data_IF_262961925505
#
_entry.id   IF_262961925505
#
_cell.length_a   1.000
_cell.length_b   1.000
_cell.length_c   1.000
_cell.angle_alpha   90.00
_cell.angle_beta   90.00
_cell.angle_gamma   90.00
#
_symmetry.space_group_name_H-M   'P 1'
#
loop_
_entity.id
_entity.type
_entity.pdbx_description
1 polymer ?
#
# COMPACT_ATOMS: atom_id res chain seq x y z
N UNK A 1 49.92 46.80 -50.47
CA UNK A 1 49.82 45.71 -49.29
C UNK A 1 49.32 46.59 -48.37
N UNK A 2 47.54 46.73 -48.01
CA UNK A 2 47.49 47.86 -47.26
C UNK A 2 47.09 47.56 -46.13
N UNK A 3 48.15 47.93 -45.22
CA UNK A 3 47.98 47.68 -43.68
C UNK A 3 46.66 47.72 -42.88
N UNK A 4 46.15 46.60 -42.33
CA UNK A 4 45.00 47.13 -41.22
C UNK A 4 45.45 48.46 -40.48
N UNK A 5 44.39 49.39 -40.33
CA UNK A 5 44.46 50.05 -39.23
C UNK A 5 44.72 49.30 -37.91
N UNK A 6 45.37 50.29 -36.67
CA UNK A 6 44.48 49.40 -35.48
C UNK A 6 43.15 49.58 -34.90
N UNK A 7 42.56 51.09 -35.39
CA UNK A 7 41.13 51.34 -35.36
C UNK A 7 40.46 50.42 -35.86
N UNK A 8 40.56 50.14 -37.22
CA UNK A 8 39.59 49.03 -37.86
C UNK A 8 39.65 47.36 -37.59
N UNK A 9 41.19 47.23 -36.84
CA UNK A 9 40.75 46.52 -36.13
C UNK A 9 40.24 46.31 -34.84
N UNK A 10 40.51 47.16 -34.20
CA UNK A 10 39.51 47.20 -32.69
C UNK A 10 37.91 47.20 -33.27
N UNK A 11 37.64 48.29 -33.61
CA UNK A 11 36.08 48.28 -34.64
C UNK A 11 35.81 46.61 -34.80
N UNK A 12 36.51 45.78 -35.90
CA UNK A 12 36.01 44.27 -35.99
C UNK A 12 36.03 43.57 -34.48
N UNK A 13 36.97 43.99 -33.65
CA UNK A 13 37.11 42.82 -32.55
C UNK A 13 35.67 43.65 -31.56
N UNK A 14 35.16 44.71 -31.40
CA UNK A 14 34.09 45.55 -31.07
C UNK A 14 33.10 44.86 -31.51
N UNK A 15 32.47 44.56 -32.58
CA UNK A 15 31.61 44.31 -33.77
C UNK A 15 30.79 42.90 -33.17
N UNK A 16 32.46 42.03 -33.56
CA UNK A 16 32.46 40.16 -33.04
C UNK A 16 32.07 40.28 -31.64
N UNK A 17 32.36 41.10 -30.73
CA UNK A 17 32.15 40.76 -28.98
C UNK A 17 30.12 40.71 -29.28
N UNK A 18 29.82 42.10 -29.34
CA UNK A 18 28.90 42.37 -29.28
C UNK A 18 27.73 41.67 -30.23
N UNK A 19 28.27 41.22 -31.38
CA UNK A 19 27.62 39.89 -32.48
C UNK A 19 27.33 38.41 -31.21
N UNK A 20 28.52 38.51 -30.83
CA UNK A 20 28.74 37.43 -29.83
C UNK A 20 27.45 37.07 -28.55
N UNK A 21 27.78 38.36 -28.13
CA UNK A 21 26.62 38.40 -26.93
C UNK A 21 25.65 38.67 -27.58
N UNK A 22 25.00 38.96 -28.29
CA UNK A 22 23.80 39.18 -28.66
C UNK A 22 23.17 37.57 -29.55
N UNK A 23 24.34 36.95 -29.83
CA UNK A 23 23.98 35.55 -30.18
C UNK A 23 23.44 35.31 -29.25
N UNK A 24 24.52 34.77 -28.17
CA UNK A 24 24.01 34.56 -26.86
C UNK A 24 23.18 34.99 -26.00
N UNK A 25 22.61 36.13 -26.18
CA UNK A 25 21.43 36.90 -25.49
C UNK A 25 20.25 35.74 -26.41
N UNK A 26 20.24 36.17 -27.98
CA UNK A 26 19.18 35.45 -28.39
C UNK A 26 18.75 34.13 -28.36
N UNK A 27 20.08 33.03 -28.04
CA UNK A 27 19.96 31.81 -27.94
C UNK A 27 19.70 31.37 -26.31
N UNK A 28 20.20 32.00 -25.49
CA UNK A 28 19.55 32.21 -23.87
C UNK A 28 17.80 32.73 -24.09
N UNK A 29 17.35 33.53 -24.58
CA UNK A 29 15.65 33.93 -24.89
C UNK A 29 14.61 32.63 -25.78
N UNK A 30 15.75 32.09 -26.59
CA UNK A 30 14.57 30.97 -27.25
C UNK A 30 14.94 29.79 -26.62
N UNK A 31 15.97 29.73 -25.39
CA UNK A 31 16.00 28.24 -24.52
C UNK A 31 15.09 28.81 -23.36
N UNK A 32 14.28 30.46 -23.02
CA UNK A 32 13.45 30.82 -22.41
C UNK A 32 12.05 30.99 -22.91
N UNK A 33 11.94 30.64 -23.57
CA UNK A 33 10.38 30.49 -24.35
C UNK A 33 9.51 30.18 -23.10
N UNK A 34 9.04 30.76 -22.32
CA UNK A 34 8.73 30.39 -21.02
C UNK A 34 7.10 29.27 -21.46
N UNK A 35 7.78 28.11 -21.51
CA UNK A 35 6.45 26.75 -21.68
C UNK A 35 5.44 27.58 -21.11
N UNK A 36 4.22 27.19 -22.24
CA UNK A 36 2.82 27.72 -21.70
C UNK A 36 2.44 26.73 -20.79
N UNK A 37 2.16 27.59 -19.36
CA UNK A 37 1.84 26.74 -18.26
C UNK A 37 0.51 25.05 -18.96
N UNK A 38 -0.02 25.69 -19.78
CA UNK A 38 -1.33 25.42 -20.16
C UNK A 38 -1.31 23.98 -21.32
N UNK A 39 -0.12 24.35 -21.78
CA UNK A 39 0.46 23.70 -23.03
C UNK A 39 1.12 22.66 -21.81
N UNK A 40 1.91 22.66 -21.28
CA UNK A 40 2.66 21.95 -20.71
C UNK A 40 1.49 20.95 -19.61
N UNK A 41 0.48 21.64 -19.23
CA UNK A 41 -0.27 20.69 -18.33
C UNK A 41 -1.07 19.19 -19.09
N UNK A 42 -1.43 20.17 -20.88
CA UNK A 42 -1.88 19.51 -21.77
C UNK A 42 -1.32 18.18 -22.31
N UNK A 43 0.33 18.30 -22.33
CA UNK A 43 0.79 17.51 -22.65
C UNK A 43 1.54 16.57 -21.71
N UNK A 44 1.71 16.69 -20.62
CA UNK A 44 1.76 15.55 -19.61
C UNK A 44 0.39 15.03 -19.12
N UNK A 45 -0.24 15.43 -19.40
CA UNK A 45 -2.17 14.84 -19.15
C UNK A 45 -1.62 13.98 -20.28
N UNK A 46 -1.56 14.53 -21.71
CA UNK A 46 -1.42 13.13 -22.60
C UNK A 46 -0.53 11.98 -22.51
N UNK A 47 0.56 12.42 -21.91
CA UNK A 47 1.20 10.80 -21.53
C UNK A 47 0.51 9.82 -20.40
N UNK A 48 -0.90 10.05 -19.62
CA UNK A 48 -0.96 9.56 -18.60
C UNK A 48 -2.16 9.24 -18.94
N UNK A 49 -2.24 7.74 -18.80
CA UNK A 49 -3.65 6.98 -19.29
C UNK A 49 -4.61 7.36 -18.37
N UNK A 50 -6.23 7.53 -18.69
CA UNK A 50 -6.84 7.52 -17.42
C UNK A 50 -6.97 6.04 -16.50
N UNK A 51 -6.97 7.01 -14.92
CA UNK A 51 -7.62 5.91 -13.93
C UNK A 51 -9.33 5.38 -13.93
N UNK A 52 -9.24 4.08 -14.29
CA UNK A 52 -10.55 3.10 -13.56
C UNK A 52 -10.15 2.23 -12.72
N UNK A 53 -11.05 2.74 -11.54
CA UNK A 53 -10.64 1.65 -10.15
C UNK A 53 -11.34 0.23 -10.48
N UNK A 54 -10.56 -0.92 -10.75
CA UNK A 54 -11.16 -1.69 -10.75
C UNK A 54 -10.45 -3.17 -10.31
N UNK A 55 -10.86 -3.33 -9.46
CA UNK A 55 -10.36 -3.72 -7.57
C UNK A 55 -10.07 -5.50 -8.10
N UNK A 56 -11.39 -6.14 -8.39
CA UNK A 56 -11.28 -7.25 -9.29
C UNK A 56 -10.23 -7.76 -10.04
N UNK A 57 -9.74 -6.93 -11.22
CA UNK A 57 -9.10 -6.72 -12.47
C UNK A 57 -7.50 -6.31 -11.68
N UNK A 58 -7.38 -5.89 -10.40
CA UNK A 58 -6.09 -5.63 -9.77
C UNK A 58 -5.53 -4.69 -10.43
N UNK A 59 -6.88 -3.34 -11.21
CA UNK A 59 -6.68 -1.76 -11.25
C UNK A 59 -6.77 -1.09 -10.29
N UNK A 60 -5.49 -1.04 -9.42
CA UNK A 60 -5.46 -0.66 -8.37
C UNK A 60 -4.94 1.06 -8.57
N UNK A 61 -5.22 1.88 -7.81
CA UNK A 61 -4.51 3.79 -8.00
C UNK A 61 -2.92 3.14 -7.65
N UNK A 62 -2.70 2.17 -6.39
CA UNK A 62 -1.09 2.17 -6.42
C UNK A 62 -0.39 1.76 -7.83
N UNK A 63 -1.01 0.51 -8.41
CA UNK A 63 -0.23 -0.07 -9.24
C UNK A 63 -0.12 1.04 -10.90
N UNK A 64 -1.57 1.75 -10.92
CA UNK A 64 -1.43 2.81 -11.82
C UNK A 64 -0.05 3.85 -11.59
N UNK A 65 -0.90 4.44 -10.72
CA UNK A 65 0.60 5.53 -9.92
C UNK A 65 2.05 4.87 -10.37
N UNK A 66 2.22 3.98 -9.64
CA UNK A 66 3.55 3.19 -10.05
C UNK A 66 4.28 3.32 -11.40
N UNK A 67 3.13 3.29 -12.47
CA UNK A 67 3.41 3.51 -13.66
C UNK A 67 4.12 4.93 -14.80
N UNK A 68 3.24 5.90 -13.86
CA UNK A 68 3.38 7.27 -14.10
C UNK A 68 4.11 8.25 -13.00
N UNK A 69 4.67 7.64 -12.14
CA UNK A 69 5.13 8.23 -10.83
C UNK A 69 6.31 9.53 -11.37
N UNK A 70 6.93 9.18 -12.33
CA UNK A 70 8.13 10.11 -12.83
C UNK A 70 7.30 11.32 -13.40
N UNK A 71 6.43 10.99 -14.19
CA UNK A 71 5.53 11.81 -14.36
C UNK A 71 5.05 13.24 -13.58
N UNK A 72 4.52 12.82 -12.76
CA UNK A 72 4.06 13.48 -11.96
C UNK A 72 5.40 14.20 -10.65
N UNK A 73 6.45 12.78 -10.42
CA UNK A 73 7.49 13.83 -9.28
C UNK A 73 8.71 14.17 -10.49
N UNK A 74 9.15 13.65 -11.08
CA UNK A 74 10.16 14.31 -12.20
C UNK A 74 9.73 15.29 -13.22
N UNK A 75 8.90 15.21 -13.81
CA UNK A 75 8.83 15.70 -15.06
C UNK A 75 7.62 17.09 -14.75
N UNK A 76 6.72 16.66 -13.87
CA UNK A 76 6.22 18.02 -13.44
C UNK A 76 6.38 18.55 -12.07
N UNK A 77 8.14 18.42 -12.07
CA UNK A 77 8.33 19.12 -10.53
C UNK A 77 8.41 20.71 -10.62
N UNK A 78 8.90 20.87 -12.00
CA UNK A 78 8.08 22.81 -12.15
C UNK A 78 7.11 23.04 -12.05
N UNK A 79 5.98 22.37 -11.84
CA UNK A 79 4.44 22.80 -11.82
C UNK A 79 3.99 23.24 -10.55
N UNK A 80 3.70 24.02 -10.13
CA UNK A 80 3.05 24.36 -8.67
C UNK A 80 2.01 23.47 -8.25
N UNK A 81 2.09 23.30 -7.22
CA UNK A 81 1.56 22.16 -6.26
C UNK A 81 -0.08 21.71 -7.11
N UNK A 82 -0.85 23.06 -6.34
CA UNK A 82 -2.14 23.09 -7.03
C UNK A 82 -2.01 22.13 -8.33
N UNK A 83 -1.87 22.76 -9.14
CA UNK A 83 -1.26 22.20 -10.61
C UNK A 83 -1.10 20.46 -10.67
N UNK A 84 0.09 20.15 -10.16
CA UNK A 84 0.45 18.83 -10.15
C UNK A 84 -1.13 17.94 -9.16
N UNK A 85 -1.66 18.21 -8.46
CA UNK A 85 -3.12 18.29 -7.88
C UNK A 85 -3.76 18.21 -8.97
N UNK A 86 -4.18 19.02 -9.25
CA UNK A 86 -4.67 19.58 -10.50
C UNK A 86 -4.60 18.11 -11.74
N UNK A 87 -3.33 18.07 -12.29
CA UNK A 87 -3.29 17.37 -13.36
C UNK A 87 -3.29 15.71 -12.34
N UNK A 88 -3.30 15.24 -11.25
CA UNK A 88 -3.25 13.93 -10.87
C UNK A 88 -4.99 13.58 -10.66
N UNK A 89 -5.80 14.21 -10.35
CA UNK A 89 -7.32 14.43 -10.33
C UNK A 89 -7.81 14.14 -11.86
N UNK A 90 -7.23 15.38 -12.53
CA UNK A 90 -7.70 15.45 -14.18
C UNK A 90 -7.58 13.78 -14.81
N UNK A 91 -6.84 13.16 -14.00
CA UNK A 91 -6.72 11.50 -14.97
C UNK A 91 -7.03 10.57 -14.16
N UNK A 92 -8.26 10.86 -13.06
CA UNK A 92 -9.35 10.09 -12.58
C UNK A 92 -10.35 9.91 -13.60
N UNK A 93 -11.01 8.85 -13.70
CA UNK A 93 -12.33 9.05 -14.31
C UNK A 93 -13.46 9.74 -13.25
N UNK A 94 -14.66 9.62 -13.44
CA UNK A 94 -15.93 10.57 -13.04
C UNK A 94 -15.92 10.02 -11.75
N UNK A 95 -16.20 8.58 -12.18
CA UNK A 95 -16.39 7.76 -10.38
C UNK A 95 -15.26 8.13 -9.66
N UNK A 96 -14.13 7.81 -10.55
CA UNK A 96 -13.27 8.05 -8.72
C UNK A 96 -12.98 9.62 -8.80
N UNK A 97 -13.25 10.48 -9.10
CA UNK A 97 -13.36 11.42 -8.99
C UNK A 97 -14.21 12.21 -7.98
N UNK A 98 -15.77 11.74 -8.42
CA UNK A 98 -16.61 11.95 -7.65
C UNK A 98 -16.56 11.52 -5.77
N UNK A 99 -15.75 10.31 -5.83
CA UNK A 99 -15.52 9.71 -4.99
C UNK A 99 -14.75 10.11 -3.68
N UNK A 100 -13.73 10.58 -4.80
CA UNK A 100 -12.36 11.41 -4.07
C UNK A 100 -13.16 12.92 -3.17
N UNK A 101 -13.26 13.62 -4.09
CA UNK A 101 -13.91 14.96 -3.78
C UNK A 101 -15.06 15.05 -2.74
N UNK A 102 -15.90 13.90 -2.65
CA UNK A 102 -17.01 14.05 -1.41
C UNK A 102 -16.13 13.43 -0.17
N UNK A 103 -14.76 12.65 -0.29
CA UNK A 103 -14.06 11.91 1.01
C UNK A 103 -13.38 12.95 1.96
N UNK A 104 -12.91 14.08 0.42
CA UNK A 104 -12.21 15.43 0.88
C UNK A 104 -12.84 16.12 2.05
N UNK A 105 -14.28 16.32 2.24
CA UNK A 105 -15.30 17.40 2.19
C UNK A 105 -14.81 17.58 3.95
N UNK A 106 -14.96 18.96 4.52
CA UNK A 106 -14.90 20.34 4.31
C UNK A 106 -13.75 20.84 2.70
N UNK A 107 -12.46 20.24 3.08
CA UNK A 107 -11.90 21.05 2.32
C UNK A 107 -12.01 21.02 0.77
N UNK A 108 -11.06 21.65 -0.39
CA UNK A 108 -11.17 21.28 -1.48
C UNK A 108 -9.99 20.73 -2.61
N UNK A 109 -10.03 20.21 -3.22
CA UNK A 109 -8.97 19.90 -4.39
C UNK A 109 -7.38 21.09 -3.94
N UNK A 110 -7.78 22.34 -4.05
CA UNK A 110 -7.07 22.88 -4.05
C UNK A 110 -6.38 23.31 -2.47
N UNK A 111 -6.80 22.75 -1.73
CA UNK A 111 -6.49 22.65 -0.19
C UNK A 111 -5.87 21.98 0.48
N UNK A 112 -5.47 20.75 -0.13
CA UNK A 112 -4.76 19.44 -0.23
C UNK A 112 -3.65 19.16 -0.69
N UNK A 113 -2.46 19.04 0.00
CA UNK A 113 -1.34 18.62 -0.66
C UNK A 113 -1.18 17.56 -1.68
N UNK A 114 0.08 17.74 -2.62
CA UNK A 114 0.24 16.41 -3.61
C UNK A 114 0.08 15.11 -2.81
N UNK A 115 0.64 14.97 -1.81
CA UNK A 115 1.11 14.26 -1.03
C UNK A 115 0.19 13.74 -0.37
N UNK A 116 -0.63 14.25 0.20
CA UNK A 116 -1.81 13.76 0.74
C UNK A 116 -2.95 13.65 -0.31
N UNK A 117 -3.38 14.20 -1.52
CA UNK A 117 -3.73 13.87 -2.47
C UNK A 117 -3.31 12.21 -2.57
N UNK A 118 -2.10 12.35 -3.12
CA UNK A 118 -1.58 10.46 -2.96
C UNK A 118 -1.93 9.57 -2.43
N UNK A 119 -2.13 9.75 -1.02
CA UNK A 119 -2.00 9.08 0.20
C UNK A 119 -4.07 8.84 0.15
N UNK A 120 -4.30 9.75 -0.01
CA UNK A 120 -5.88 9.47 0.15
C UNK A 120 -6.64 8.77 -0.86
N UNK A 121 -5.68 8.78 -2.16
CA UNK A 121 -6.22 7.99 -3.65
C UNK A 121 -5.72 6.86 -3.16
N UNK A 122 -4.77 6.46 -2.49
CA UNK A 122 -4.14 4.73 -2.37
C UNK A 122 -5.06 4.42 -1.10
N UNK A 123 -5.70 5.22 -0.18
CA UNK A 123 -6.16 4.47 0.86
C UNK A 123 -7.51 4.13 -0.15
N UNK A 124 -8.41 5.15 -0.57
CA UNK A 124 -9.90 4.84 -1.24
C UNK A 124 -9.97 4.16 -2.55
N UNK A 125 -8.54 3.98 -3.14
CA UNK A 125 -8.52 2.73 -4.49
C UNK A 125 -7.54 2.07 -4.27
N UNK A 126 -7.22 1.64 -3.30
CA UNK A 126 -6.08 0.33 -2.79
C UNK A 126 -6.53 -0.56 -3.13
N UNK A 127 -5.76 -1.65 -2.90
CA UNK A 127 -6.60 -2.88 -2.58
C UNK A 127 -7.73 -3.41 -2.03
N UNK A 128 -8.68 -4.15 -2.05
CA UNK A 128 -9.77 -4.46 -1.28
C UNK A 128 -9.03 -5.71 -0.04
N UNK A 129 -8.18 -6.45 -0.69
CA UNK A 129 -7.62 -7.83 0.57
C UNK A 129 -6.48 -6.66 1.36
N UNK A 130 -7.33 -7.53 2.61
CA UNK A 130 -6.20 -7.93 3.81
C UNK A 130 -4.67 -8.11 3.37
N UNK A 131 -3.96 -8.07 4.57
CA UNK A 131 -2.67 -8.01 4.11
C UNK A 131 -2.69 -9.28 4.21
N UNK A 132 -3.53 -10.05 5.21
CA UNK A 132 -3.31 -11.09 5.80
C UNK A 132 -3.68 -12.11 4.49
N UNK A 133 -4.91 -11.83 3.84
CA UNK A 133 -5.26 -12.83 2.37
C UNK A 133 -4.35 -12.62 1.63
N UNK A 134 -3.53 -11.35 1.00
CA UNK A 134 -2.28 -11.57 -0.04
C UNK A 134 -1.02 -12.15 0.78
N UNK A 135 -1.12 -12.60 1.97
CA UNK A 135 0.13 -13.57 2.10
C UNK A 135 -0.24 -14.78 2.27
N UNK A 136 -1.99 -15.04 2.55
CA UNK A 136 -2.09 -16.32 2.37
C UNK A 136 -2.59 -17.09 1.10
N UNK A 137 -3.26 -15.99 -0.16
CA UNK A 137 -2.39 -16.19 -1.43
C UNK A 137 -1.18 -16.55 -2.15
N UNK A 138 -0.07 -15.98 -1.56
CA UNK A 138 1.05 -16.43 -1.80
C UNK A 138 1.60 -17.89 -1.27
N UNK A 139 1.18 -18.20 -0.27
CA UNK A 139 1.77 -19.53 0.36
C UNK A 139 0.89 -20.24 -0.55
N UNK A 140 -0.34 -20.28 -1.01
CA UNK A 140 -1.48 -21.43 -1.25
C UNK A 140 -1.13 -21.38 -3.52
N UNK A 141 -0.13 -20.33 -3.45
CA UNK A 141 0.39 -20.50 -5.01
C UNK A 141 0.65 -22.04 -5.26
N UNK A 142 0.50 -22.43 -6.25
CA UNK A 142 0.40 -23.92 -7.24
C UNK A 142 1.01 -23.73 -8.52
N UNK A 143 1.79 -24.59 -9.14
CA UNK A 143 1.60 -24.41 -10.58
C UNK A 143 0.95 -24.69 -11.31
N UNK A 144 0.20 -24.37 -12.65
CA UNK A 144 -0.54 -25.00 -13.14
C UNK A 144 0.25 -25.97 -14.31
N UNK A 145 -0.29 -27.67 -14.20
CA UNK A 145 0.41 -28.50 -15.27
C UNK A 145 0.74 -28.36 -16.39
N UNK A 146 -0.10 -27.30 -17.17
CA UNK A 146 -0.30 -26.82 -18.24
C UNK A 146 0.33 -25.50 -18.62
N UNK A 147 0.59 -24.58 -17.73
CA UNK A 147 1.53 -23.40 -17.63
C UNK A 147 3.19 -23.48 -17.83
N UNK A 148 3.38 -22.54 -18.19
CA UNK A 148 5.10 -22.41 -18.70
C UNK A 148 5.64 -22.06 -17.62
N UNK A 149 7.12 -22.16 -17.20
CA UNK A 149 7.70 -21.78 -16.01
C UNK A 149 8.14 -19.88 -15.68
N UNK A 150 7.73 -19.73 -17.37
CA UNK A 150 8.54 -18.13 -17.22
C UNK A 150 6.75 -17.32 -16.94
N UNK A 151 5.60 -17.56 -17.44
CA UNK A 151 4.83 -17.13 -16.49
C UNK A 151 4.11 -17.59 -15.16
N UNK A 152 4.67 -18.77 -14.52
CA UNK A 152 4.79 -19.64 -13.25
C UNK A 152 5.36 -18.22 -12.64
N UNK A 153 6.97 -18.09 -13.08
CA UNK A 153 8.29 -17.40 -11.95
C UNK A 153 7.19 -15.63 -11.83
N UNK A 154 6.81 -15.36 -13.13
CA UNK A 154 6.16 -13.85 -13.33
C UNK A 154 5.15 -13.96 -12.09
N UNK A 155 4.09 -14.74 -11.62
CA UNK A 155 3.27 -15.01 -10.75
C UNK A 155 3.72 -15.31 -9.28
N UNK A 156 4.75 -15.67 -9.17
CA UNK A 156 5.35 -16.33 -8.04
C UNK A 156 6.13 -14.86 -7.40
N UNK A 157 6.51 -14.00 -8.57
CA UNK A 157 7.27 -12.87 -8.02
C UNK A 157 6.68 -11.46 -7.83
N UNK A 158 5.53 -11.74 -8.50
CA UNK A 158 4.03 -11.19 -8.22
C UNK A 158 3.69 -11.33 -6.82
N UNK A 159 3.26 -12.59 -6.67
CA UNK A 159 2.14 -12.83 -5.13
C UNK A 159 3.54 -12.41 -4.06
N UNK A 160 4.74 -13.13 -4.29
CA UNK A 160 5.49 -12.42 -3.35
C UNK A 160 5.98 -10.96 -2.71
N UNK A 161 6.03 -10.46 -3.78
CA UNK A 161 6.26 -8.59 -3.88
C UNK A 161 4.33 -8.17 -3.21
N UNK A 162 3.46 -8.96 -3.42
CA UNK A 162 2.08 -8.67 -2.68
C UNK A 162 2.28 -9.21 -1.45
N UNK A 163 3.13 -10.26 -1.19
CA UNK A 163 3.12 -10.69 0.49
C UNK A 163 4.06 -9.50 1.63
N UNK A 164 4.90 -8.93 0.73
CA UNK A 164 5.86 -7.68 1.31
C UNK A 164 6.68 -8.78 2.43
N UNK A 165 7.75 -9.72 1.66
CA UNK A 165 8.53 -10.75 2.47
C UNK A 165 9.27 -9.58 3.65
N UNK A 166 9.86 -8.70 2.79
CA UNK A 166 10.52 -7.53 3.76
C UNK A 166 10.31 -6.70 4.91
N UNK A 167 9.10 -6.87 4.86
CA UNK A 167 8.02 -6.48 6.33
C UNK A 167 7.67 -7.59 6.92
N UNK A 168 7.74 -9.09 6.95
CA UNK A 168 7.12 -10.27 7.60
C UNK A 168 8.42 -10.77 8.07
N UNK A 169 8.54 -10.26 9.68
CA UNK A 169 9.41 -10.77 10.51
C UNK A 169 9.31 -12.37 10.77
N UNK A 170 9.90 -12.98 11.40
CA UNK A 170 10.24 -14.75 11.42
C UNK A 170 8.80 -14.71 12.50
N UNK A 171 8.53 -14.34 13.50
CA UNK A 171 7.45 -13.94 14.53
C UNK A 171 6.14 -14.01 14.13
N UNK A 172 6.14 -13.38 12.70
CA UNK A 172 5.08 -12.53 11.77
C UNK A 172 4.41 -13.47 10.78
N UNK A 173 5.65 -14.31 10.72
CA UNK A 173 5.12 -15.49 9.76
C UNK A 173 4.86 -16.95 10.84
N UNK A 174 5.93 -16.59 11.98
CA UNK A 174 4.94 -18.28 12.45
C UNK A 174 3.65 -17.75 13.40
N UNK A 175 3.24 -16.91 13.20
CA UNK A 175 1.92 -16.52 13.63
C UNK A 175 0.87 -16.85 12.85
N UNK A 176 1.34 -16.00 11.30
CA UNK A 176 0.26 -16.84 9.63
C UNK A 176 0.17 -18.56 10.17
N UNK A 177 1.48 -18.96 9.92
CA UNK A 177 1.39 -20.51 10.08
C UNK A 177 0.42 -21.01 11.23
N UNK A 178 0.80 -20.12 11.87
CA UNK A 178 -0.51 -20.92 13.28
C UNK A 178 -1.86 -20.54 12.84
N UNK A 179 -2.11 -19.43 12.57
CA UNK A 179 -3.61 -19.22 12.16
C UNK A 179 -4.27 -19.98 10.80
N UNK A 180 -3.19 -20.16 9.92
CA UNK A 180 -3.06 -20.80 8.56
C UNK A 180 -3.71 -22.59 9.22
N UNK A 181 -2.77 -23.10 10.19
CA UNK A 181 -3.31 -24.33 10.31
C UNK A 181 -4.99 -24.72 11.26
N UNK A 182 -4.94 -23.60 11.45
CA UNK A 182 -6.26 -23.72 12.39
C UNK A 182 -7.78 -23.51 11.27
N UNK A 183 -7.86 -24.60 10.88
CA UNK A 183 -8.75 -24.96 9.42
C UNK A 183 -9.95 -25.56 10.18
N UNK A 184 -10.39 -26.15 11.56
CA UNK A 184 -11.80 -26.46 12.10
C UNK A 184 -12.78 -25.08 11.38
N UNK A 185 -13.61 -25.45 11.28
CA UNK A 185 -14.71 -24.40 11.60
C UNK A 185 -15.11 -24.21 13.43
N UNK A 186 -15.00 -24.91 14.10
CA UNK A 186 -15.03 -24.74 15.08
C UNK A 186 -14.27 -23.83 16.07
N UNK A 187 -12.57 -23.60 15.53
CA UNK A 187 -11.86 -22.91 15.75
C UNK A 187 -12.22 -21.20 15.01
N UNK A 188 -13.59 -20.83 14.07
CA UNK A 188 -13.77 -19.53 13.15
C UNK A 188 -13.66 -18.81 14.27
N UNK A 189 -14.71 -18.13 15.72
CA UNK A 189 -14.16 -17.53 16.69
C UNK A 189 -12.98 -17.07 17.00
N UNK A 190 -12.15 -18.43 17.67
CA UNK A 190 -10.59 -17.63 17.69
C UNK A 190 -9.80 -17.36 16.44
N UNK A 191 -10.02 -17.81 15.19
CA UNK A 191 -9.22 -17.79 14.28
C UNK A 191 -9.66 -16.47 13.69
N UNK A 192 -10.62 -15.58 14.09
CA UNK A 192 -11.15 -14.07 13.83
C UNK A 192 -10.02 -13.31 15.24
N UNK A 193 -10.00 -13.81 16.01
CA UNK A 193 -9.83 -12.97 17.38
C UNK A 193 -7.93 -12.93 17.13
N UNK A 194 -7.77 -13.88 16.76
CA UNK A 194 -6.04 -14.00 16.41
C UNK A 194 -5.70 -13.65 15.15
N UNK A 195 -6.42 -13.41 13.86
CA UNK A 195 -6.54 -12.54 12.73
C UNK A 195 -6.61 -10.96 13.26
N UNK A 196 -7.49 -10.35 13.90
CA UNK A 196 -7.28 -8.99 14.70
C UNK A 196 -6.22 -8.48 15.39
N UNK A 197 -5.91 -10.00 15.93
CA UNK A 197 -4.94 -9.38 16.91
C UNK A 197 -3.30 -9.73 16.22
N UNK A 198 -3.56 -10.06 15.07
CA UNK A 198 -1.83 -9.95 14.19
C UNK A 198 -1.96 -8.81 13.46
N UNK A 199 -3.14 -8.12 13.06
CA UNK A 199 -3.06 -6.77 12.27
C UNK A 199 -3.17 -5.82 13.25
N UNK A 200 -3.57 -5.80 14.60
CA UNK A 200 -3.09 -4.66 15.73
C UNK A 200 -1.99 -4.94 15.92
N UNK A 201 -0.82 -5.38 16.58
CA UNK A 201 0.35 -6.18 16.88
C UNK A 201 1.11 -6.17 15.99
N UNK A 202 2.19 -5.55 15.33
CA UNK A 202 3.45 -5.40 14.38
C UNK A 202 4.39 -6.68 15.01
N UNK A 203 4.06 -6.93 16.64
CA UNK A 203 5.40 -7.29 17.29
C UNK A 203 5.04 -9.01 18.08
N UNK A 204 3.61 -9.43 17.46
CA UNK A 204 2.39 -10.40 17.82
C UNK A 204 3.69 -11.72 17.66
N UNK A 205 3.30 -12.71 18.64
CA UNK A 205 4.34 -13.89 18.45
C UNK A 205 3.82 -15.09 18.98
N UNK A 206 3.82 -16.44 18.44
CA UNK A 206 2.90 -17.72 18.95
C UNK A 206 2.62 -17.92 20.36
N UNK A 207 3.35 -17.24 21.50
CA UNK A 207 3.03 -17.71 22.43
C UNK A 207 2.12 -16.80 22.98
N UNK A 208 2.30 -15.37 22.38
CA UNK A 208 1.18 -14.12 22.62
C UNK A 208 -0.20 -14.91 21.81
N UNK A 209 -0.38 -15.55 20.99
CA UNK A 209 -1.33 -16.42 20.16
C UNK A 209 -2.05 -17.44 20.95
N UNK A 210 -0.99 -18.07 21.56
CA UNK A 210 -1.74 -18.83 22.43
C UNK A 210 -1.94 -18.64 23.99
N UNK A 211 -1.46 -17.42 24.31
CA UNK A 211 -2.17 -17.19 25.64
C UNK A 211 -3.35 -16.74 25.26
N UNK A 212 -3.54 -15.95 23.93
CA UNK A 212 -4.92 -15.19 23.65
C UNK A 212 -6.03 -16.48 23.38
N UNK A 213 -5.60 -17.55 22.94
CA UNK A 213 -6.37 -18.95 22.53
C UNK A 213 -7.08 -19.02 24.16
N UNK A 214 -5.97 -19.81 24.78
CA UNK A 214 -6.67 -20.09 26.55
C UNK A 214 -7.73 -18.99 26.58
N UNK A 215 -6.96 -17.45 26.95
CA UNK A 215 -7.96 -16.78 27.42
C UNK A 215 -9.46 -16.72 26.70
N UNK A 216 -9.32 -17.16 25.10
CA UNK A 216 -10.95 -17.06 24.57
C UNK A 216 -11.36 -18.49 24.85
N UNK A 217 -10.56 -19.74 25.29
CA UNK A 217 -11.54 -21.19 25.91
C UNK A 217 -11.95 -20.94 26.85
N UNK A 218 -11.21 -19.77 27.80
CA UNK A 218 -11.69 -19.90 29.27
C UNK A 218 -13.16 -18.80 29.01
N UNK A 219 -13.54 -18.38 28.66
CA UNK A 219 -14.46 -17.18 28.15
C UNK A 219 -15.53 -17.87 28.02
N UNK A 220 -15.22 -18.84 26.40
CA UNK A 220 -16.27 -19.97 26.17
C UNK A 220 -17.00 -20.36 27.32
N UNK A 221 -16.23 -20.81 27.92
CA UNK A 221 -16.61 -21.63 29.46
C UNK A 221 -17.41 -20.81 30.40
N UNK A 222 -17.09 -19.63 30.68
CA UNK A 222 -17.73 -18.17 31.29
C UNK A 222 -18.72 -18.08 30.63
N UNK A 223 -18.93 -17.73 29.36
CA UNK A 223 -20.05 -17.37 28.97
C UNK A 223 -21.33 -18.35 29.21
N UNK A 224 -20.94 -19.80 28.98
CA UNK A 224 -21.89 -21.25 28.90
C UNK A 224 -22.12 -21.08 30.53
N UNK A 225 -21.09 -20.56 31.66
CA UNK A 225 -21.66 -20.84 32.93
C UNK A 225 -22.94 -20.09 33.28
N UNK A 226 -22.52 -18.58 32.58
CA UNK A 226 -23.93 -17.17 33.09
C UNK A 226 -24.84 -17.78 32.01
N UNK A 227 -24.90 -18.23 31.09
CA UNK A 227 -26.21 -18.95 29.89
C UNK A 227 -26.71 -20.04 30.92
N UNK A 228 -26.33 -20.74 31.28
CA UNK A 228 -26.96 -21.89 32.63
C UNK A 228 -27.05 -21.59 33.66
N UNK A 229 -26.48 -20.69 34.23
CA UNK A 229 -26.95 -20.57 35.74
C UNK A 229 -26.52 -21.13 36.96
N UNK A 230 -25.65 -21.65 36.03
CA UNK A 230 -25.11 -23.02 37.56
C UNK A 230 -23.47 -22.67 37.21
N UNK A 231 -23.04 -22.43 38.35
CA UNK A 231 -21.30 -22.30 38.83
C UNK A 231 -20.94 -23.67 39.08
N UNK A 232 -19.91 -24.11 37.78
CA UNK A 232 -18.97 -25.16 37.91
C UNK A 232 -18.37 -25.18 38.91
N UNK A 233 -19.12 -26.17 40.05
CA UNK A 233 -18.51 -26.34 41.32
C UNK A 233 -17.88 -27.66 41.00
N UNK A 234 -16.59 -28.32 41.17
CA UNK A 234 -16.10 -29.35 41.37
C UNK A 234 -16.13 -29.95 42.58
N UNK A 235 -17.29 -30.64 43.12
CA UNK A 235 -17.40 -31.59 44.39
C UNK A 235 -16.28 -32.54 44.67
N UNK A 236 -15.55 -32.14 45.65
CA UNK A 236 -14.54 -32.99 45.71
C UNK A 236 -15.61 -34.22 46.57
N UNK A 237 -15.58 -35.34 46.20
CA UNK A 237 -16.11 -36.36 46.93
C UNK A 237 -15.21 -37.17 47.96
N UNK A 238 -14.91 -36.40 49.37
CA UNK A 238 -14.74 -37.15 50.61
C UNK A 238 -14.96 -38.69 50.43
N UNK A 239 -13.89 -39.53 50.04
CA UNK A 239 -14.13 -40.81 50.37
C UNK A 239 -14.17 -41.14 52.46
N UNK A 240 -15.47 -41.80 52.30
CA UNK A 240 -15.60 -42.69 53.29
C UNK A 240 -14.69 -43.80 53.73
N UNK A 241 -14.31 -43.89 55.09
CA UNK A 241 -13.44 -45.21 55.55
C UNK A 241 -14.45 -46.32 55.32
N UNK A 242 -13.91 -47.57 54.27
CA UNK A 242 -14.35 -48.75 54.56
C UNK A 242 -14.35 -49.58 56.32
N UNK A 243 -15.48 -50.13 56.30
CA UNK A 243 -15.72 -50.88 57.89
C UNK A 243 -15.21 -52.10 56.97
N UNK A 244 -14.47 -53.07 57.67
CA UNK A 244 -14.28 -54.90 57.57
C UNK A 244 -15.27 -55.13 58.42
N UNK A 245 -16.30 -56.35 58.22
CA UNK A 245 -16.89 -56.64 58.66
C UNK A 245 -15.77 -57.82 59.67
N UNK A 246 -15.91 -57.84 60.73
CA UNK A 246 -15.05 -59.22 61.71
C UNK A 246 -15.87 -60.84 61.30
N UNK A 247 -15.08 -61.61 61.58
CA UNK A 247 -15.93 -63.35 61.48
C UNK A 247 -15.83 -63.54 62.77
N UNK A 248 -16.59 -64.22 63.24
CA UNK A 248 -16.80 -65.09 64.40
C UNK A 248 -16.59 -66.93 63.93
N UNK A 249 -15.89 -67.11 65.16
CA UNK A 249 -15.14 -68.27 65.09
C UNK A 249 -16.58 -69.71 64.75
#
# INVERSE_FOLDING_TARGET
MATITDDQFKQLFATLTNTLQSSMVQQSQQSLSRADPAKEFDLLAARVAQFKYEPEADVTFEAWYRRHDDIFTIDAQRLVEATRVRLLLHKLDAAAYETYVSYILPKTPRDVTFDDAVSTLKDLFGPHQSLFSRRYACMKLSNDPKGDFVTYSGRVNRECGRFKLSECDDNQFKCLIFVCGLQSSEDAYIRLKLLDKIEADSTCTIQTLTEECKRLINLKHDTKMVESGTPAIQAIEQSSPVRQPHRPI
#
